data_IF_965045620344
#
_entry.id   IF_965045620344
#
_cell.length_a   1.000
_cell.length_b   1.000
_cell.length_c   1.000
_cell.angle_alpha   90.00
_cell.angle_beta   90.00
_cell.angle_gamma   90.00
#
_symmetry.space_group_name_H-M   'P 1'
#
loop_
_entity.id
_entity.type
_entity.pdbx_description
1 polymer ?
#
# COMPACT_ATOMS: atom_id res chain seq x y z
N UNK A 1 -4.10 -19.90 21.89
CA UNK A 1 -5.49 -20.56 21.41
C UNK A 1 -5.94 -19.77 20.59
N UNK A 2 -6.50 -20.39 19.75
CA UNK A 2 -6.68 -19.09 18.30
C UNK A 2 -8.55 -19.23 18.23
N UNK A 3 -8.78 -17.64 18.51
CA UNK A 3 -10.66 -18.17 18.30
C UNK A 3 -10.47 -17.62 17.19
N UNK A 4 -11.12 -18.37 16.23
CA UNK A 4 -12.14 -18.18 14.39
C UNK A 4 -13.55 -17.62 14.95
N UNK A 5 -13.71 -16.73 14.69
CA UNK A 5 -15.28 -15.84 14.59
C UNK A 5 -15.75 -16.45 13.14
N UNK A 6 -16.50 -17.49 13.64
CA UNK A 6 -17.15 -17.40 12.21
C UNK A 6 -18.29 -16.58 12.01
N UNK A 7 -18.86 -16.09 11.34
CA UNK A 7 -19.43 -15.07 10.40
C UNK A 7 -20.59 -16.09 9.91
N UNK A 8 -21.91 -16.16 10.64
CA UNK A 8 -22.96 -17.15 10.17
C UNK A 8 -23.49 -16.32 9.69
N UNK A 9 -23.49 -16.35 7.78
CA UNK A 9 -24.56 -15.80 7.24
C UNK A 9 -25.87 -16.44 7.24
N UNK A 10 -27.11 -15.74 7.95
CA UNK A 10 -28.19 -16.09 8.02
C UNK A 10 -28.92 -15.25 6.69
N UNK A 11 -29.42 -16.56 5.38
CA UNK A 11 -30.16 -16.38 4.33
C UNK A 11 -31.57 -17.14 4.85
N UNK A 12 -31.87 -15.81 5.49
CA UNK A 12 -33.45 -15.40 5.19
C UNK A 12 -33.88 -15.91 4.05
N UNK A 13 -34.51 -17.21 3.74
CA UNK A 13 -35.46 -17.41 2.44
C UNK A 13 -37.37 -17.01 2.66
N UNK A 14 -37.48 -16.10 2.39
CA UNK A 14 -38.58 -15.27 2.06
C UNK A 14 -39.52 -16.45 1.27
N UNK A 15 -40.16 -17.58 1.62
CA UNK A 15 -41.14 -17.72 0.62
C UNK A 15 -42.42 -16.89 0.86
N UNK A 16 -42.82 -16.40 -0.75
CA UNK A 16 -43.62 -16.32 -1.44
C UNK A 16 -44.29 -17.30 -1.80
N UNK A 17 -45.82 -17.52 -0.88
CA UNK A 17 -46.37 -18.10 -1.88
C UNK A 17 -47.55 -17.26 -2.77
N UNK A 18 -47.29 -17.39 -3.68
CA UNK A 18 -47.94 -16.46 -5.10
C UNK A 18 -49.43 -17.25 -5.03
N UNK A 19 -50.61 -17.06 -4.47
CA UNK A 19 -52.55 -17.28 -4.73
C UNK A 19 -52.16 -16.45 -5.89
N UNK A 20 -52.68 -17.25 -6.57
CA UNK A 20 -52.97 -17.12 -8.66
C UNK A 20 -54.57 -16.75 -8.02
N UNK A 21 -54.66 -14.82 -8.36
CA UNK A 21 -55.90 -14.13 -8.64
C UNK A 21 -55.75 -14.31 -10.03
N UNK A 22 -56.82 -14.93 -10.96
CA UNK A 22 -56.95 -14.93 -12.13
C UNK A 22 -58.20 -13.26 -12.20
N UNK A 23 -56.94 -12.42 -12.48
CA UNK A 23 -57.56 -10.90 -12.99
C UNK A 23 -57.15 -10.93 -14.29
N UNK A 24 -58.65 -11.24 -15.02
CA UNK A 24 -58.24 -10.14 -16.14
C UNK A 24 -58.34 -8.55 -15.92
N UNK A 25 -57.05 -8.29 -16.62
CA UNK A 25 -56.46 -7.11 -16.98
C UNK A 25 -56.06 -7.05 -18.30
N UNK A 26 -56.55 -6.32 -19.38
CA UNK A 26 -55.67 -5.49 -20.31
C UNK A 26 -54.58 -4.80 -20.05
N UNK A 27 -53.65 -5.57 -19.98
CA UNK A 27 -52.45 -5.13 -19.17
C UNK A 27 -51.86 -4.18 -20.60
N UNK A 28 -51.62 -3.00 -20.48
CA UNK A 28 -51.10 -2.05 -21.91
C UNK A 28 -50.01 -2.65 -21.46
N UNK A 29 -48.86 -3.25 -22.40
CA UNK A 29 -47.61 -3.39 -22.30
C UNK A 29 -46.92 -2.45 -22.41
N UNK A 30 -46.52 -1.36 -20.81
CA UNK A 30 -45.81 -0.29 -20.69
C UNK A 30 -44.57 -0.38 -21.47
N UNK A 31 -43.77 0.09 -22.27
CA UNK A 31 -42.83 -0.10 -23.23
C UNK A 31 -41.00 0.03 -22.99
N UNK A 32 -41.40 -0.21 -20.71
CA UNK A 32 -39.86 0.31 -20.10
C UNK A 32 -38.91 -0.68 -20.52
N UNK A 33 -39.17 -1.96 -21.15
CA UNK A 33 -37.58 -2.58 -21.19
C UNK A 33 -36.67 -2.33 -22.14
N UNK A 34 -36.52 -1.77 -23.49
CA UNK A 34 -35.62 -0.81 -23.77
C UNK A 34 -34.67 0.33 -22.52
N UNK A 35 -35.67 1.20 -21.77
CA UNK A 35 -34.96 2.13 -20.73
C UNK A 35 -34.31 1.19 -19.81
N UNK A 36 -34.78 0.12 -19.70
CA UNK A 36 -34.46 -0.18 -18.31
C UNK A 36 -32.76 -1.00 -18.76
N UNK A 37 -33.09 -1.92 -19.66
CA UNK A 37 -31.54 -2.35 -20.64
C UNK A 37 -30.61 -1.21 -20.98
N UNK A 38 -30.43 0.06 -21.01
CA UNK A 38 -29.93 1.03 -21.31
C UNK A 38 -29.51 1.33 -20.24
N UNK A 39 -29.96 1.74 -19.24
CA UNK A 39 -29.99 1.94 -17.81
C UNK A 39 -28.93 0.85 -17.10
N UNK A 40 -28.99 -0.62 -17.14
CA UNK A 40 -28.13 -1.22 -16.73
C UNK A 40 -26.86 -1.64 -17.37
N UNK A 41 -26.67 -1.48 -18.82
CA UNK A 41 -25.59 -1.08 -19.28
C UNK A 41 -24.64 0.13 -18.87
N UNK A 42 -25.37 0.98 -18.91
CA UNK A 42 -24.78 2.68 -18.65
C UNK A 42 -24.35 2.46 -16.77
N UNK A 43 -24.71 1.65 -15.81
CA UNK A 43 -24.25 1.18 -14.11
C UNK A 43 -23.52 0.01 -14.67
N UNK A 44 -23.11 -0.84 -15.35
CA UNK A 44 -22.28 -1.26 -15.69
C UNK A 44 -21.09 -0.86 -16.36
N UNK A 45 -21.48 0.37 -17.00
CA UNK A 45 -19.95 1.04 -17.72
C UNK A 45 -19.32 1.84 -16.29
N UNK A 46 -20.11 2.46 -15.81
CA UNK A 46 -19.98 3.30 -14.64
C UNK A 46 -19.48 2.55 -13.58
N UNK A 47 -19.63 1.28 -13.56
CA UNK A 47 -18.55 0.21 -12.31
C UNK A 47 -17.30 -0.11 -12.75
N UNK A 48 -17.34 -0.39 -14.42
CA UNK A 48 -16.12 -0.71 -15.37
C UNK A 48 -15.22 0.71 -14.97
N UNK A 49 -15.67 1.85 -15.26
CA UNK A 49 -14.55 3.14 -15.19
C UNK A 49 -14.29 2.90 -13.67
N UNK A 50 -15.14 3.20 -12.75
CA UNK A 50 -14.60 3.27 -11.30
C UNK A 50 -13.63 2.24 -10.19
N UNK A 51 -14.08 1.13 -11.07
CA UNK A 51 -12.98 0.06 -10.55
C UNK A 51 -11.41 0.23 -11.77
N UNK A 52 -11.81 0.79 -12.55
CA UNK A 52 -10.36 1.28 -13.38
C UNK A 52 -9.82 2.54 -12.56
N UNK A 53 -10.43 2.93 -12.02
CA UNK A 53 -10.19 4.85 -11.64
C UNK A 53 -9.56 4.68 -10.20
N UNK A 54 -10.07 3.40 -9.53
CA UNK A 54 -9.81 3.13 -7.90
C UNK A 54 -8.27 1.90 -8.36
N UNK A 55 -7.80 1.15 -9.51
CA UNK A 55 -7.27 0.63 -9.72
C UNK A 55 -5.70 1.41 -9.76
N UNK A 56 -6.30 2.95 -10.71
CA UNK A 56 -5.12 3.12 -10.99
C UNK A 56 -4.86 4.94 -9.75
N UNK A 57 -5.71 5.11 -9.11
CA UNK A 57 -5.28 5.59 -7.80
C UNK A 57 -4.17 4.89 -6.77
N UNK A 58 -4.63 3.54 -6.75
CA UNK A 58 -4.11 2.56 -5.74
C UNK A 58 -2.88 2.81 -6.40
N UNK A 59 -2.48 2.53 -7.87
CA UNK A 59 -1.06 2.79 -8.23
C UNK A 59 0.14 3.96 -8.22
N UNK A 60 -0.86 4.86 -8.65
CA UNK A 60 -0.18 6.29 -8.12
C UNK A 60 -0.31 6.33 -6.61
N UNK A 61 -1.08 6.12 -5.95
CA UNK A 61 -0.55 6.53 -4.14
C UNK A 61 0.86 5.32 -3.66
N UNK A 62 0.58 4.21 -4.55
CA UNK A 62 1.89 3.14 -3.89
C UNK A 62 3.04 3.71 -4.50
N UNK A 63 3.25 4.50 -5.90
CA UNK A 63 4.38 4.58 -6.46
C UNK A 63 4.30 6.35 -5.89
N UNK A 64 3.74 7.30 -5.42
CA UNK A 64 3.94 8.31 -4.97
C UNK A 64 5.20 8.54 -3.78
N UNK A 65 5.98 9.17 -3.99
CA UNK A 65 7.40 9.39 -3.05
C UNK A 65 7.68 7.88 -1.99
N UNK A 66 7.86 6.91 -3.15
CA UNK A 66 8.17 5.74 -2.70
C UNK A 66 9.96 5.46 -2.52
N UNK A 67 10.63 5.94 -2.72
CA UNK A 67 11.94 6.50 -2.93
C UNK A 67 11.96 8.34 -2.28
N UNK A 68 12.90 7.71 -0.98
CA UNK A 68 13.49 9.12 -0.66
C UNK A 68 14.84 9.01 -0.13
N UNK A 69 15.42 9.92 -0.19
CA UNK A 69 16.85 10.12 0.36
C UNK A 69 17.14 11.35 1.27
N UNK A 70 18.09 11.17 2.36
CA UNK A 70 18.08 11.78 3.05
C UNK A 70 19.96 11.56 3.31
N UNK A 71 19.82 13.24 3.55
CA UNK A 71 21.20 13.52 3.55
C UNK A 71 21.93 13.06 4.94
N UNK A 72 23.26 12.66 5.09
CA UNK A 72 24.50 12.24 6.24
C UNK A 72 24.95 13.53 6.24
N UNK A 73 25.52 13.62 7.45
CA UNK A 73 27.04 14.64 7.30
C UNK A 73 28.20 14.31 6.54
N UNK A 74 28.37 13.16 5.92
CA UNK A 74 29.47 13.10 4.94
C UNK A 74 28.40 13.54 3.35
N UNK A 75 29.12 14.36 2.94
CA UNK A 75 28.34 15.43 1.98
C UNK A 75 28.58 14.20 0.89
N UNK A 76 29.26 13.00 0.32
CA UNK A 76 29.49 11.96 -0.53
C UNK A 76 28.64 10.89 -0.34
N UNK A 77 27.50 10.76 1.34
CA UNK A 77 27.04 9.41 1.55
C UNK A 77 25.33 10.19 1.70
N UNK A 78 24.41 9.33 0.89
CA UNK A 78 22.91 9.71 1.46
C UNK A 78 22.26 8.10 1.44
N UNK A 79 21.24 8.04 2.13
CA UNK A 79 20.61 7.18 2.85
C UNK A 79 19.10 7.33 1.42
N UNK A 80 19.08 6.21 0.53
CA UNK A 80 17.75 5.92 0.22
C UNK A 80 16.93 4.89 1.21
N UNK A 81 15.68 5.28 1.27
CA UNK A 81 14.66 4.67 1.83
C UNK A 81 13.81 4.23 0.51
N UNK A 82 13.13 2.56 0.79
CA UNK A 82 12.13 2.62 0.47
C UNK A 82 10.84 2.59 1.40
N UNK A 83 10.59 3.63 1.21
CA UNK A 83 8.79 4.54 1.99
C UNK A 83 8.22 3.51 2.40
N UNK A 84 7.80 2.52 1.31
CA UNK A 84 6.93 1.31 1.40
C UNK A 84 7.29 0.20 2.33
N UNK A 85 8.73 0.12 2.19
CA UNK A 85 8.59 -1.53 3.17
C UNK A 85 10.13 -1.29 3.91
N UNK A 86 10.61 -0.14 4.10
CA UNK A 86 11.26 0.10 5.17
C UNK A 86 12.54 -0.63 4.59
N UNK A 87 13.19 -0.82 3.48
CA UNK A 87 14.48 -1.04 2.32
C UNK A 87 15.29 -0.07 2.40
N UNK A 88 16.66 -0.46 2.66
CA UNK A 88 17.75 0.95 3.10
C UNK A 88 19.12 0.65 2.25
N UNK A 89 19.23 1.60 1.77
CA UNK A 89 20.28 1.63 0.83
C UNK A 89 21.07 2.99 1.73
N UNK A 90 22.67 2.16 1.26
CA UNK A 90 23.57 3.79 1.36
C UNK A 90 24.33 4.11 0.10
N UNK A 91 24.22 4.84 -0.14
CA UNK A 91 23.77 5.29 -1.85
C UNK A 91 25.76 6.51 -2.05
N UNK A 92 26.69 5.86 -2.28
CA UNK A 92 27.76 7.20 -2.43
C UNK A 92 28.01 7.42 -3.73
N UNK A 93 27.95 8.91 -3.83
CA UNK A 93 28.19 9.45 -5.10
C UNK A 93 29.92 10.23 -4.85
N UNK A 94 30.70 10.56 -6.29
CA UNK A 94 31.97 10.72 -6.47
C UNK A 94 31.64 12.29 -7.61
N UNK A 95 32.24 12.32 -7.65
CA UNK A 95 33.05 13.43 -8.93
C UNK A 95 33.62 12.49 -9.94
N UNK A 96 34.03 11.04 -9.78
CA UNK A 96 34.51 10.15 -9.95
C UNK A 96 33.58 8.70 -10.11
N UNK A 97 33.52 8.39 -11.55
CA UNK A 97 32.20 7.17 -11.40
C UNK A 97 32.90 5.67 -10.79
N UNK A 98 34.21 5.86 -10.72
CA UNK A 98 34.96 4.24 -9.77
C UNK A 98 34.75 4.41 -8.25
N UNK A 99 34.43 5.69 -7.85
CA UNK A 99 34.10 5.78 -6.79
C UNK A 99 32.43 5.66 -6.03
N UNK A 100 31.64 5.43 -7.20
CA UNK A 100 30.03 5.85 -7.06
C UNK A 100 29.67 4.30 -6.72
N UNK A 101 28.83 3.69 -5.60
CA UNK A 101 27.69 3.05 -5.74
C UNK A 101 26.42 2.89 -4.54
N UNK A 102 25.41 1.75 -4.82
CA UNK A 102 24.83 1.64 -3.85
C UNK A 102 25.03 0.47 -2.77
N UNK A 103 24.93 0.09 -1.79
CA UNK A 103 25.22 -0.77 -0.60
C UNK A 103 24.16 -0.89 0.37
N UNK A 104 23.17 -2.32 0.33
CA UNK A 104 22.23 -2.52 1.36
C UNK A 104 22.71 -2.53 2.91
N UNK A 105 21.87 -1.63 3.46
CA UNK A 105 21.71 -1.72 4.91
C UNK A 105 20.71 -2.44 5.58
N UNK A 106 19.62 -2.36 5.03
CA UNK A 106 18.45 -3.30 5.10
C UNK A 106 17.57 -3.90 3.34
N UNK A 107 18.18 -5.10 3.50
CA UNK A 107 16.92 -5.35 2.34
C UNK A 107 15.13 -6.20 2.44
N UNK A 108 15.36 -6.05 3.61
CA UNK A 108 13.99 -6.77 4.63
C UNK A 108 12.99 -6.15 4.40
N UNK A 109 11.95 -6.43 3.38
CA UNK A 109 10.44 -5.70 3.75
C UNK A 109 10.22 -5.65 5.54
N UNK A 110 10.42 -5.01 5.88
CA UNK A 110 9.76 -4.35 7.39
C UNK A 110 8.23 -4.86 7.27
N UNK A 111 7.31 -4.72 6.81
CA UNK A 111 5.86 -4.89 6.59
C UNK A 111 5.45 -6.25 6.58
N UNK A 112 6.62 -7.18 6.43
CA UNK A 112 5.79 -8.75 6.29
C UNK A 112 4.87 -8.95 5.91
N UNK A 113 4.78 -8.68 4.26
CA UNK A 113 3.84 -8.45 3.39
C UNK A 113 2.48 -7.68 3.66
N UNK A 114 2.34 -6.64 4.88
CA UNK A 114 1.11 -6.19 5.23
C UNK A 114 1.17 -4.56 4.05
N UNK A 115 1.76 -4.49 3.41
CA UNK A 115 1.70 -3.54 2.31
C UNK A 115 0.47 -1.91 3.07
N UNK A 116 1.78 -1.57 3.74
CA UNK A 116 0.98 -0.02 4.23
C UNK A 116 1.47 0.99 3.27
N UNK A 117 1.52 0.70 2.46
CA UNK A 117 1.51 1.89 1.08
C UNK A 117 3.25 2.70 1.34
N UNK A 118 3.41 3.39 0.44
CA UNK A 118 4.50 4.92 0.33
C UNK A 118 4.16 5.63 1.20
N UNK A 119 5.35 5.98 1.67
CA UNK A 119 5.28 7.01 2.66
C UNK A 119 5.62 6.75 4.50
N UNK A 120 5.05 5.17 4.43
CA UNK A 120 4.91 4.43 5.67
C UNK A 120 5.99 4.52 6.49
N UNK A 121 7.39 4.66 6.16
CA UNK A 121 8.44 4.41 6.45
C UNK A 121 9.52 5.75 6.22
N UNK A 122 9.49 6.44 7.65
CA UNK A 122 10.78 7.80 7.42
C UNK A 122 12.14 7.68 8.39
N UNK A 123 12.92 7.91 8.03
CA UNK A 123 14.19 7.79 8.84
C UNK A 123 14.34 9.38 9.52
N UNK A 124 14.51 9.26 10.54
CA UNK A 124 15.21 10.77 11.61
C UNK A 124 16.62 10.57 11.97
N UNK A 125 17.37 11.96 11.16
CA UNK A 125 18.80 11.34 12.17
C UNK A 125 18.84 11.55 13.72
N UNK A 126 19.75 11.19 14.23
CA UNK A 126 20.08 11.61 15.86
C UNK A 126 21.50 12.31 15.19
N UNK A 127 21.92 12.88 16.68
CA UNK A 127 23.18 14.06 16.96
C UNK A 127 24.44 12.77 16.82
N UNK A 128 24.53 11.52 16.35
CA UNK A 128 25.69 10.71 16.04
C UNK A 128 25.45 10.59 14.34
N UNK A 129 26.47 11.29 13.58
CA UNK A 129 26.68 11.14 12.06
C UNK A 129 26.23 9.81 11.35
N UNK A 130 26.52 8.63 11.79
CA UNK A 130 26.43 7.49 11.59
C UNK A 130 25.04 6.78 11.92
N UNK A 131 24.35 7.57 12.70
CA UNK A 131 23.32 6.92 12.91
C UNK A 131 21.88 7.69 12.93
N UNK A 132 20.71 6.93 12.54
CA UNK A 132 19.32 7.26 11.82
C UNK A 132 18.22 6.30 13.00
N UNK A 133 16.83 6.77 13.14
CA UNK A 133 15.90 5.82 13.35
C UNK A 133 15.02 5.89 12.37
N UNK A 134 15.05 4.74 12.21
CA UNK A 134 14.25 4.42 11.25
C UNK A 134 12.55 4.12 12.09
N UNK A 135 11.37 4.52 11.40
CA UNK A 135 9.82 4.38 11.82
C UNK A 135 9.09 3.69 11.25
N UNK A 136 8.11 3.36 11.57
CA UNK A 136 6.98 2.65 10.73
C UNK A 136 6.04 3.88 11.36
N UNK A 137 5.46 4.70 10.41
CA UNK A 137 4.21 5.71 11.17
C UNK A 137 3.35 5.16 11.07
N UNK A 138 2.83 4.30 10.71
CA UNK A 138 1.68 3.14 10.83
C UNK A 138 1.58 2.69 12.62
N UNK A 139 2.36 1.76 12.26
CA UNK A 139 2.52 1.07 13.80
C UNK A 139 3.24 1.55 15.14
N UNK A 140 3.96 2.54 14.66
CA UNK A 140 4.88 2.71 15.59
C UNK A 140 6.17 2.40 15.74
N UNK A 141 6.28 1.15 15.12
CA UNK A 141 7.47 0.50 15.25
C UNK A 141 8.69 0.83 14.63
N UNK A 142 9.62 0.83 15.85
CA UNK A 142 11.07 1.70 15.20
C UNK A 142 12.35 0.71 14.68
N UNK A 143 13.13 1.23 14.77
CA UNK A 143 14.72 0.54 14.25
C UNK A 143 15.84 1.71 14.45
N UNK A 144 17.11 1.12 14.69
CA UNK A 144 17.97 1.69 15.49
C UNK A 144 18.70 1.63 14.17
N UNK A 145 19.33 2.43 12.74
CA UNK A 145 20.12 2.14 11.72
C UNK A 145 21.42 2.68 11.65
N UNK A 146 22.34 1.93 11.37
CA UNK A 146 23.91 2.72 11.40
C UNK A 146 24.15 2.77 9.70
N UNK A 147 24.64 3.06 9.03
CA UNK A 147 25.45 3.70 8.03
C UNK A 147 27.31 3.66 8.33
N UNK A 148 27.75 3.16 7.34
CA UNK A 148 29.37 3.61 7.34
C UNK A 148 30.10 3.03 6.17
N UNK A 149 31.58 3.05 5.89
CA UNK A 149 32.10 2.47 4.16
C UNK A 149 32.57 0.88 4.71
N UNK A 150 32.48 0.47 6.21
CA UNK A 150 32.80 -0.63 6.11
C UNK A 150 31.38 -1.65 6.15
N UNK A 151 31.39 -3.11 5.68
CA UNK A 151 29.97 -4.00 5.38
C UNK A 151 29.61 -3.77 7.40
N UNK A 152 30.47 -4.64 8.28
CA UNK A 152 30.46 -4.32 9.06
C UNK A 152 30.25 -3.00 10.44
N UNK A 153 29.81 -2.07 9.54
CA UNK A 153 29.21 -1.03 10.29
C UNK A 153 28.23 -0.33 9.87
N UNK A 154 27.51 -1.61 8.75
CA UNK A 154 25.99 -1.34 8.63
C UNK A 154 24.86 -1.88 9.27
N UNK A 155 24.01 -1.38 10.28
CA UNK A 155 23.28 -2.68 10.29
C UNK A 155 22.23 -1.96 10.66
N UNK A 156 20.86 -2.46 10.77
CA UNK A 156 19.82 -2.18 11.17
C UNK A 156 19.23 -3.32 12.54
N UNK A 157 18.75 -2.55 13.60
CA UNK A 157 18.04 -3.37 14.55
C UNK A 157 16.78 -2.94 15.29
N UNK A 158 16.34 -3.65 15.77
CA UNK A 158 14.50 -3.41 16.06
C UNK A 158 14.63 -2.73 17.19
N UNK A 159 13.99 -1.64 17.79
CA UNK A 159 13.96 -0.99 19.45
C UNK A 159 12.20 -1.24 20.07
N UNK A 160 12.68 -2.20 21.16
CA UNK A 160 11.30 -2.37 21.66
C UNK A 160 11.15 -1.04 22.71
#
# INVERSE_FOLDING_TARGET
MRRAVFFLLLISTININAQTAKTNSNARSVKYEPKVDSLLSQIDTLLMINNQLLEHLEINSSLKGRYKLYQTENIYTLLQLDTKTGMIEQVQWSLDSDNEGSVSINSDDLTYGLGYGSGSFELYPTKNMYQFILINKTTGQKWHVQWGMESSKRWIRRIY
#
